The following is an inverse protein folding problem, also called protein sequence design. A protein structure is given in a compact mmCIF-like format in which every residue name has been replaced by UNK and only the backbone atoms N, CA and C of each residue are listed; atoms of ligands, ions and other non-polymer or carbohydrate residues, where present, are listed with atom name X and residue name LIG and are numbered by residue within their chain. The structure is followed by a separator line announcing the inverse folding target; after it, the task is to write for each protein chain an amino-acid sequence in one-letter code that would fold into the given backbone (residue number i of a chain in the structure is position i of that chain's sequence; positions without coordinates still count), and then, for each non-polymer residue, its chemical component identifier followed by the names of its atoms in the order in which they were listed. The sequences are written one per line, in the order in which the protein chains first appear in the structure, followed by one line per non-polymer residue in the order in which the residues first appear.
data_IF_131319969115
#
_entry.id   IF_131319969115
#
_cell.length_a   1.000
_cell.length_b   1.000
_cell.length_c   1.000
_cell.angle_alpha   90.00
_cell.angle_beta   90.00
_cell.angle_gamma   90.00
#
_symmetry.space_group_name_H-M   'P 1'
#
loop_
_entity.id
_entity.type
_entity.pdbx_description
1 polymer ?
#
# COMPACT_ATOMS: atom_id res chain seq x y z
N UNK A 1 -3.64 8.70 -11.97
CA UNK A 1 -4.86 9.81 -11.84
C UNK A 1 -5.59 8.98 -11.17
N UNK A 2 -5.73 7.78 -11.00
CA UNK A 2 -6.81 7.01 -10.41
C UNK A 2 -6.58 6.35 -9.24
N UNK A 3 -5.27 6.95 -8.86
CA UNK A 3 -5.36 6.69 -7.18
C UNK A 3 -6.33 7.35 -5.92
N UNK A 4 -6.20 7.22 -4.76
CA UNK A 4 -6.79 8.13 -4.08
C UNK A 4 -6.69 9.63 -4.07
N UNK A 5 -7.70 10.42 -4.33
CA UNK A 5 -7.33 11.75 -4.21
C UNK A 5 -6.86 12.47 -3.34
N UNK A 6 -6.48 12.24 -2.00
CA UNK A 6 -5.50 12.94 -1.34
C UNK A 6 -3.80 12.44 -1.80
N UNK A 7 -3.43 11.55 -2.45
CA UNK A 7 -1.98 11.22 -2.88
C UNK A 7 -2.02 11.42 -4.11
N UNK A 8 -3.25 11.70 -4.73
CA UNK A 8 -2.54 11.66 -6.42
C UNK A 8 -2.92 13.48 -6.74
N UNK A 9 -4.25 14.24 -6.18
CA UNK A 9 -4.19 15.71 -5.98
C UNK A 9 -4.28 15.99 -7.82
N UNK A 10 -3.55 17.01 -8.17
CA UNK A 10 -3.96 17.49 -9.30
C UNK A 10 -2.41 16.75 -10.68
N UNK A 11 -1.26 16.34 -9.68
CA UNK A 11 -0.18 16.39 -10.62
C UNK A 11 0.10 14.90 -10.46
N UNK A 12 -0.83 13.82 -9.87
CA UNK A 12 -0.77 12.25 -9.59
C UNK A 12 0.47 12.18 -9.12
N UNK A 13 0.26 10.47 -8.69
CA UNK A 13 1.46 9.94 -7.95
C UNK A 13 2.17 9.00 -8.94
N UNK A 14 3.72 8.97 -8.55
CA UNK A 14 4.09 8.69 -9.36
C UNK A 14 4.67 7.37 -9.13
N UNK A 15 4.01 6.39 -10.06
CA UNK A 15 3.31 5.58 -9.37
C UNK A 15 5.05 4.16 -10.34
N UNK A 16 5.59 3.45 -9.29
CA UNK A 16 6.19 2.27 -9.66
C UNK A 16 5.35 0.39 -9.65
N UNK A 17 5.66 -0.15 -10.60
CA UNK A 17 5.01 -1.59 -9.93
C UNK A 17 6.12 -2.60 -10.02
N UNK A 18 5.97 -3.04 -9.04
CA UNK A 18 6.79 -4.37 -9.37
C UNK A 18 6.46 -5.59 -9.35
N UNK A 19 6.83 -6.54 -10.01
CA UNK A 19 6.61 -7.75 -10.48
C UNK A 19 6.79 -8.76 -9.46
N UNK A 20 5.67 -9.54 -9.52
CA UNK A 20 5.39 -10.89 -8.17
C UNK A 20 4.57 -9.93 -6.87
N UNK A 21 3.54 -10.89 -6.36
CA UNK A 21 2.73 -11.01 -5.30
C UNK A 21 2.57 -12.08 -4.64
N UNK A 22 2.41 -12.00 -3.14
CA UNK A 22 2.16 -13.06 -2.63
C UNK A 22 0.75 -13.59 -2.35
N UNK A 23 -0.39 -12.70 -2.64
CA UNK A 23 -1.60 -12.80 -2.96
C UNK A 23 -1.75 -13.54 -4.28
N UNK A 24 -2.95 -14.26 -4.53
CA UNK A 24 -3.57 -14.84 -5.79
C UNK A 24 -4.48 -14.65 -6.46
N UNK A 25 -5.44 -13.38 -5.64
CA UNK A 25 -6.66 -12.99 -5.91
C UNK A 25 -6.67 -12.91 -7.67
N UNK A 26 -8.09 -13.67 -7.43
CA UNK A 26 -8.73 -13.68 -8.83
C UNK A 26 -9.06 -12.77 -9.71
N UNK A 27 -9.62 -11.72 -8.54
CA UNK A 27 -10.18 -10.28 -9.12
C UNK A 27 -8.81 -9.41 -9.35
N UNK A 28 -7.47 -9.21 -9.67
CA UNK A 28 -6.45 -9.03 -9.53
C UNK A 28 -6.47 -8.42 -10.83
N UNK A 29 -6.69 -6.54 -10.90
CA UNK A 29 -6.18 -6.08 -11.55
C UNK A 29 -5.21 -5.76 -12.26
N UNK A 30 -4.24 -6.13 -11.86
CA UNK A 30 -2.37 -6.18 -12.02
C UNK A 30 -2.19 -7.56 -12.42
N UNK A 31 -2.99 -8.71 -13.00
CA UNK A 31 -2.51 -9.77 -12.82
C UNK A 31 -1.59 -10.29 -14.06
N UNK A 32 -1.75 -9.56 -14.85
CA UNK A 32 0.27 -9.92 -15.80
C UNK A 32 1.60 -9.98 -14.83
N UNK A 33 1.39 -8.27 -14.25
CA UNK A 33 2.95 -8.27 -13.27
C UNK A 33 2.55 -8.66 -12.19
N UNK A 34 1.63 -9.03 -11.37
CA UNK A 34 1.33 -10.03 -9.90
C UNK A 34 1.40 -11.85 -10.43
N UNK A 35 1.20 -11.74 -11.28
CA UNK A 35 0.92 -13.41 -11.47
C UNK A 35 1.74 -14.39 -12.42
N UNK A 36 1.68 -13.09 -13.24
CA UNK A 36 2.52 -13.81 -14.84
C UNK A 36 4.07 -13.04 -14.80
N UNK A 37 4.35 -12.03 -13.67
CA UNK A 37 5.72 -11.84 -14.19
C UNK A 37 6.36 -10.82 -14.78
N UNK A 38 5.21 -10.03 -15.41
CA UNK A 38 5.74 -8.94 -16.73
C UNK A 38 6.33 -8.24 -15.94
N UNK A 39 7.48 -7.87 -16.39
CA UNK A 39 8.44 -6.40 -16.41
C UNK A 39 9.85 -6.48 -16.36
N UNK A 40 10.40 -5.83 -15.93
CA UNK A 40 11.78 -5.96 -16.54
C UNK A 40 12.70 -5.55 -15.30
N UNK A 41 13.84 -6.76 -15.47
CA UNK A 41 14.63 -6.42 -14.38
C UNK A 41 15.62 -5.22 -14.50
N UNK A 42 15.76 -4.56 -13.27
CA UNK A 42 16.57 -3.16 -13.30
C UNK A 42 17.72 -3.43 -11.94
N UNK A 43 18.71 -2.26 -12.44
CA UNK A 43 19.69 -2.28 -11.26
C UNK A 43 19.10 -1.22 -10.32
N UNK A 44 19.75 -1.74 -8.99
CA UNK A 44 19.32 -0.47 -7.49
C UNK A 44 19.42 0.73 -8.24
N UNK A 45 20.95 1.70 -9.15
CA UNK A 45 20.81 2.73 -9.44
C UNK A 45 19.74 3.02 -10.37
N UNK A 46 19.17 2.34 -11.27
CA UNK A 46 18.33 2.54 -12.70
C UNK A 46 16.93 3.12 -11.38
N UNK A 47 16.48 2.21 -10.39
CA UNK A 47 15.72 1.93 -9.50
C UNK A 47 15.67 3.62 -9.29
N UNK A 48 16.89 3.83 -8.66
CA UNK A 48 16.80 5.49 -7.55
C UNK A 48 17.16 6.33 -9.03
N UNK A 49 17.47 6.25 -10.07
CA UNK A 49 16.69 7.48 -11.18
C UNK A 49 15.56 7.32 -11.62
N UNK A 50 15.11 6.19 -11.50
CA UNK A 50 13.40 6.47 -12.05
C UNK A 50 12.72 7.22 -10.66
N UNK A 51 13.17 7.06 -9.01
CA UNK A 51 12.39 7.74 -8.48
C UNK A 51 13.00 9.39 -8.63
N UNK A 52 13.95 9.49 -8.86
CA UNK A 52 14.23 11.02 -9.15
C UNK A 52 14.02 11.54 -10.22
N UNK A 53 13.82 10.89 -11.48
CA UNK A 53 13.09 11.18 -12.65
C UNK A 53 11.34 11.37 -12.19
N UNK A 54 10.52 10.41 -11.62
CA UNK A 54 9.35 10.72 -11.13
C UNK A 54 9.35 11.94 -10.42
N UNK A 55 10.20 12.74 -9.66
CA UNK A 55 10.29 13.26 -8.67
C UNK A 55 10.56 14.72 -9.74
N UNK A 56 11.26 14.79 -10.99
CA UNK A 56 11.09 16.23 -11.74
C UNK A 56 10.16 16.11 -12.68
N UNK A 57 9.42 15.14 -13.15
CA UNK A 57 8.24 15.18 -13.41
C UNK A 57 7.21 16.04 -12.87
N UNK A 58 7.59 16.48 -11.31
CA UNK A 58 6.41 16.66 -10.60
C UNK A 58 5.24 16.11 -10.11
N UNK A 59 5.57 14.93 -9.49
CA UNK A 59 4.40 13.66 -8.71
C UNK A 59 4.59 14.05 -7.57
N UNK A 60 3.06 14.15 -6.68
CA UNK A 60 3.28 14.43 -5.06
C UNK A 60 3.96 13.61 -4.33
N UNK A 61 4.21 11.95 -4.86
CA UNK A 61 4.75 11.01 -4.11
C UNK A 61 5.30 9.76 -4.72
N UNK A 62 6.07 9.34 -4.75
CA UNK A 62 6.21 7.94 -4.68
C UNK A 62 5.62 7.16 -4.41
N UNK A 63 5.23 6.07 -5.41
CA UNK A 63 4.36 4.69 -5.26
C UNK A 63 4.30 3.75 -5.59
N UNK A 64 5.19 3.15 -4.34
CA UNK A 64 5.52 1.07 -4.60
C UNK A 64 4.64 0.75 -4.41
N UNK A 65 4.03 -0.07 -5.54
CA UNK A 65 3.00 -1.29 -6.04
C UNK A 65 3.38 -2.29 -5.69
N UNK A 66 3.09 -3.38 -4.87
CA UNK A 66 3.31 -4.55 -3.96
C UNK A 66 4.73 -4.85 -3.77
N UNK A 67 5.67 -3.61 -3.55
CA UNK A 67 7.17 -3.63 -3.17
C UNK A 67 7.76 -4.63 -2.37
N UNK A 68 6.73 -5.54 -1.37
CA UNK A 68 7.20 -6.41 -0.41
C UNK A 68 8.39 -7.44 -0.51
N UNK A 69 7.98 -8.26 -1.45
CA UNK A 69 9.04 -9.16 -2.21
C UNK A 69 10.56 -8.26 -2.39
N UNK A 70 10.68 -7.18 -2.95
CA UNK A 70 11.47 -6.28 -3.35
C UNK A 70 12.34 -5.82 -2.04
N UNK A 71 11.69 -5.73 -1.09
CA UNK A 71 12.43 -4.18 0.02
C UNK A 71 13.83 -4.10 0.01
N UNK A 72 14.63 -5.12 -0.15
CA UNK A 72 15.83 -5.27 0.09
C UNK A 72 16.55 -3.84 -0.62
N UNK A 73 16.47 -4.26 -1.41
CA UNK A 73 16.69 -3.61 -3.44
C UNK A 73 15.65 -2.06 -3.42
N UNK A 74 14.66 -2.19 -2.56
CA UNK A 74 13.95 -0.97 -2.60
C UNK A 74 14.54 0.23 -1.78
N UNK A 75 14.84 -0.70 -0.28
CA UNK A 75 15.60 0.35 0.64
C UNK A 75 17.05 0.84 0.08
N UNK A 76 17.76 0.10 -0.37
CA UNK A 76 19.14 0.96 -1.43
C UNK A 76 18.59 1.41 -2.42
N UNK A 77 17.68 1.42 -2.98
CA UNK A 77 17.69 2.75 -4.12
C UNK A 77 17.22 3.89 -3.15
N UNK A 78 16.11 3.93 -2.34
CA UNK A 78 15.80 4.84 -1.80
C UNK A 78 17.14 5.51 -0.91
N UNK A 79 17.72 5.02 -0.40
CA UNK A 79 19.21 5.66 0.17
C UNK A 79 19.64 6.25 -1.18
N UNK A 80 20.47 5.80 -2.27
CA UNK A 80 20.91 6.57 -2.91
C UNK A 80 19.75 7.50 -3.75
N UNK A 81 18.73 7.22 -3.97
CA UNK A 81 17.43 8.62 -4.41
C UNK A 81 17.81 10.04 -3.64
N UNK A 82 17.57 9.40 -2.04
CA UNK A 82 17.67 10.27 -1.18
C UNK A 82 19.12 11.37 -1.14
N UNK A 83 20.70 10.29 -0.98
CA UNK A 83 21.48 11.19 -1.26
C UNK A 83 21.64 11.97 -2.54
N UNK A 84 20.73 12.34 -3.55
CA UNK A 84 20.56 12.65 -5.08
C UNK A 84 19.80 13.62 -4.60
N UNK A 85 19.00 14.61 -3.65
CA UNK A 85 18.01 15.25 -3.00
C UNK A 85 16.41 14.30 -3.41
N UNK A 86 16.13 12.94 -3.94
CA UNK A 86 14.74 12.70 -3.37
C UNK A 86 14.07 13.22 -2.03
N UNK A 87 12.99 14.11 -2.62
CA UNK A 87 11.99 14.49 -1.16
C UNK A 87 10.68 14.32 -0.81
N UNK A 88 10.21 13.70 -1.69
CA UNK A 88 9.00 13.03 -2.15
C UNK A 88 8.85 12.08 -0.80
N UNK A 89 7.19 12.08 -0.43
CA UNK A 89 6.57 11.54 0.15
C UNK A 89 6.77 9.88 -0.21
N UNK A 90 7.27 8.92 0.29
CA UNK A 90 7.13 7.38 0.17
C UNK A 90 5.81 6.80 0.37
N UNK A 91 5.15 6.29 -0.59
CA UNK A 91 3.96 5.54 -0.29
C UNK A 91 3.71 3.85 -0.57
N UNK A 92 3.67 2.96 0.49
CA UNK A 92 3.66 1.70 0.25
C UNK A 92 1.85 1.30 -0.01
N UNK A 93 1.94 0.82 -1.04
CA UNK A 93 0.62 -0.09 -1.89
C UNK A 93 0.85 -1.01 -1.61
N UNK A 94 -0.09 -1.57 -0.66
CA UNK A 94 0.40 -3.37 -0.75
C UNK A 94 -1.26 -3.81 0.03
N UNK A 95 -1.66 -4.79 -0.62
CA UNK A 95 -2.64 -6.05 -0.08
C UNK A 95 -2.47 -5.85 1.16
N UNK A 96 -2.08 -5.60 2.21
CA UNK A 96 -1.90 -6.32 3.90
C UNK A 96 -1.61 -7.36 3.92
N UNK A 97 -1.48 -8.15 2.86
CA UNK A 97 -0.96 -9.41 3.75
C UNK A 97 1.08 -8.73 3.66
N UNK A 98 1.24 -8.55 5.23
CA UNK A 98 2.63 -8.44 5.11
C UNK A 98 3.11 -9.44 6.51
N UNK A 99 3.93 -9.38 7.09
CA UNK A 99 4.15 -9.68 8.52
C UNK A 99 4.64 -8.15 8.66
N UNK A 100 4.66 -8.22 10.60
CA UNK A 100 5.28 -7.19 11.61
C UNK A 100 6.88 -7.05 11.13
N UNK A 101 7.64 -7.64 11.19
CA UNK A 101 9.19 -7.65 10.47
C UNK A 101 8.76 -6.98 9.52
N UNK A 102 8.48 -7.44 8.39
CA UNK A 102 8.07 -6.95 7.02
C UNK A 102 8.19 -5.12 7.18
N UNK A 103 6.77 -5.24 7.95
CA UNK A 103 6.15 -3.91 8.18
C UNK A 103 7.36 -2.93 8.85
N UNK A 104 7.78 -3.12 9.78
CA UNK A 104 9.07 -3.04 10.88
C UNK A 104 10.54 -2.57 10.00
N UNK A 105 10.78 -3.19 8.91
CA UNK A 105 11.92 -3.24 8.00
C UNK A 105 11.83 -1.66 7.09
N UNK A 106 10.61 -1.46 6.88
CA UNK A 106 10.51 -0.12 6.01
C UNK A 106 10.27 0.85 6.88
N UNK A 107 10.62 0.94 8.29
CA UNK A 107 10.92 1.79 9.63
C UNK A 107 11.96 2.99 8.61
N UNK A 108 11.39 4.59 8.31
CA UNK A 108 12.00 5.46 8.03
C UNK A 108 12.22 5.46 6.60
N UNK A 109 11.51 4.44 5.96
CA UNK A 109 11.51 4.83 4.44
C UNK A 109 9.97 4.88 4.05
N UNK A 110 8.69 4.30 4.66
CA UNK A 110 7.46 4.34 4.32
C UNK A 110 6.86 5.80 5.08
N UNK A 111 6.36 6.58 4.32
CA UNK A 111 5.56 7.69 4.82
C UNK A 111 4.17 7.74 5.06
N UNK A 112 3.87 6.93 4.32
CA UNK A 112 2.14 6.63 3.43
C UNK A 112 1.90 5.27 3.17
N UNK A 113 1.12 4.53 4.06
CA UNK A 113 0.51 3.55 4.41
C UNK A 113 -0.34 3.35 3.12
N UNK A 114 -0.73 2.82 1.98
CA UNK A 114 -1.96 2.62 1.05
C UNK A 114 -2.16 0.82 1.35
N UNK A 115 -2.70 0.42 2.31
CA UNK A 115 -3.02 -0.94 2.76
C UNK A 115 -4.32 -1.20 2.59
N UNK A 116 -4.62 -2.34 1.32
CA UNK A 116 -5.78 -3.22 1.91
C UNK A 116 -6.10 -3.94 2.87
N UNK A 117 -7.72 -3.98 3.66
CA UNK A 117 -7.90 -4.71 4.26
C UNK A 117 -9.54 -5.61 3.71
N UNK A 118 -8.46 -6.59 2.81
CA UNK A 118 -9.77 -7.16 2.17
C UNK A 118 -10.67 -8.20 2.53
N UNK A 119 -10.00 -8.85 3.36
CA UNK A 119 -11.00 -10.11 4.10
C UNK A 119 -10.90 -10.21 5.77
N UNK A 120 -12.14 -10.94 6.56
CA UNK A 120 -12.01 -11.12 7.69
C UNK A 120 -12.15 -12.86 7.61
N UNK A 121 -13.12 -13.77 6.73
CA UNK A 121 -13.05 -14.82 6.60
C UNK A 121 -12.26 -15.62 5.81
N UNK A 122 -11.59 -16.77 7.00
CA UNK A 122 -10.32 -17.78 6.19
C UNK A 122 -11.21 -18.15 4.67
N UNK A 123 -12.32 -18.79 5.22
CA UNK A 123 -12.50 -19.34 3.57
C UNK A 123 -12.69 -18.82 2.46
N UNK A 124 -13.22 -17.02 2.52
CA UNK A 124 -13.03 -16.42 1.46
C UNK A 124 -11.59 -16.08 0.99
N UNK A 125 -11.09 -16.01 1.75
CA UNK A 125 -9.61 -15.40 1.62
C UNK A 125 -8.60 -16.89 0.81
N UNK A 126 -8.83 -17.86 1.12
CA UNK A 126 -8.67 -18.80 0.63
C UNK A 126 -9.15 -19.08 -0.50
N UNK A 127 -10.44 -19.34 -0.80
CA UNK A 127 -11.25 -19.17 -2.45
C UNK A 127 -10.78 -17.89 -3.32
N UNK A 128 -10.43 -16.74 -2.84
CA UNK A 128 -10.54 -15.66 -3.44
C UNK A 128 -8.95 -15.26 -3.44
N UNK A 129 -8.24 -15.48 -3.13
CA UNK A 129 -6.62 -15.29 -2.88
C UNK A 129 -5.56 -15.71 -2.51
N UNK A 130 -5.89 -17.38 -2.74
CA UNK A 130 -5.12 -18.46 -1.91
C UNK A 130 -4.29 -18.03 -0.68
N UNK A 131 -5.07 -17.15 0.19
CA UNK A 131 -4.14 -17.04 1.44
C UNK A 131 -5.54 -17.00 2.89
N UNK A 132 -5.83 -18.46 3.57
CA UNK A 132 -6.38 -19.06 4.36
C UNK A 132 -5.95 -17.91 5.62
N UNK A 133 -4.95 -18.24 5.96
CA UNK A 133 -4.86 -16.64 7.19
C UNK A 133 -4.20 -15.37 6.94
N UNK A 134 -5.00 -14.96 6.04
CA UNK A 134 -4.91 -13.80 5.74
C UNK A 134 -5.40 -12.44 6.53
N UNK A 135 -6.24 -12.50 7.16
CA UNK A 135 -6.57 -11.74 8.47
C UNK A 135 -5.82 -12.10 9.58
N UNK A 136 -5.29 -12.95 10.00
CA UNK A 136 -4.78 -13.67 11.18
C UNK A 136 -2.94 -12.45 11.11
N UNK A 137 -2.53 -12.59 9.42
CA UNK A 137 -1.56 -11.39 9.41
C UNK A 137 -1.49 -10.29 9.14
N UNK A 138 -2.51 -9.67 8.50
CA UNK A 138 -3.05 -8.56 7.66
C UNK A 138 -3.88 -7.66 9.00
N UNK A 139 -4.16 -7.97 10.29
CA UNK A 139 -4.52 -7.50 11.48
C UNK A 139 -3.55 -6.97 12.13
N UNK A 140 -2.42 -7.77 12.66
CA UNK A 140 -1.24 -7.22 13.06
C UNK A 140 -0.03 -6.24 12.39
N UNK A 141 -0.33 -6.74 11.10
CA UNK A 141 0.86 -6.00 10.08
C UNK A 141 -0.07 -4.70 9.99
N UNK A 142 -1.19 -4.17 9.80
CA UNK A 142 -1.78 -2.96 9.73
C UNK A 142 -1.86 -2.13 10.91
N UNK A 143 -2.05 -2.72 12.36
CA UNK A 143 -1.61 -1.87 13.44
C UNK A 143 -0.51 -1.54 13.78
N UNK A 144 0.81 -2.80 13.34
CA UNK A 144 2.24 -2.19 12.97
C UNK A 144 2.21 -0.67 12.31
N UNK A 145 1.23 -0.44 10.78
CA UNK A 145 1.17 0.13 10.16
C UNK A 145 0.92 1.39 10.53
N UNK A 146 0.00 0.94 11.23
CA UNK A 146 -0.92 2.68 12.21
C UNK A 146 0.10 3.13 13.30
N UNK A 147 0.42 2.33 14.09
CA UNK A 147 1.89 2.65 15.02
C UNK A 147 2.68 3.02 14.39
N UNK A 148 3.49 2.87 13.27
CA UNK A 148 4.26 3.36 12.46
C UNK A 148 4.02 4.51 11.75
N UNK A 149 3.27 4.78 11.42
CA UNK A 149 2.64 6.48 10.26
C UNK A 149 2.12 7.21 11.35
N UNK A 150 1.06 6.62 12.37
CA UNK A 150 0.79 7.83 13.35
C UNK A 150 -0.20 8.29 12.51
N UNK A 151 -1.07 9.46 12.78
CA UNK A 151 -2.20 10.12 12.66
C UNK A 151 -1.58 10.59 11.34
N UNK A 152 -2.77 11.32 9.69
CA UNK A 152 -2.82 11.41 9.21
C UNK A 152 -2.23 12.67 8.86
N UNK A 153 -0.88 13.26 8.26
CA UNK A 153 -0.51 14.73 8.39
C UNK A 153 -0.49 15.30 6.27
N UNK A 154 -1.51 16.46 6.12
CA UNK A 154 -1.83 17.14 5.63
C UNK A 154 -0.64 18.27 4.84
N UNK A 155 -0.37 18.36 3.76
CA UNK A 155 0.10 20.06 3.14
C UNK A 155 -0.67 20.64 2.98
N UNK A 156 -0.58 21.98 2.99
CA UNK A 156 -1.54 23.16 2.52
C UNK A 156 -2.32 22.99 1.68
N UNK A 157 -2.19 22.24 0.80
CA UNK A 157 -2.96 21.88 -0.44
C UNK A 157 -3.70 20.75 -0.41
N UNK A 158 -3.76 19.75 1.00
CA UNK A 158 -4.57 18.98 1.17
C UNK A 158 -4.11 17.55 1.11
N UNK A 159 -2.70 17.73 0.38
CA UNK A 159 -2.11 16.49 -0.17
C UNK A 159 -1.53 15.75 0.89
N UNK A 160 -1.37 13.92 1.56
CA UNK A 160 -1.38 13.48 2.62
C UNK A 160 0.08 13.38 2.57
N UNK A 161 0.50 13.61 3.75
CA UNK A 161 2.12 13.74 3.53
C UNK A 161 2.57 12.42 4.26
N UNK A 162 1.91 12.17 5.46
CA UNK A 162 1.96 10.76 6.25
C UNK A 162 0.84 10.49 6.88
N UNK A 163 0.83 8.84 6.84
CA UNK A 163 -0.36 8.34 7.84
C UNK A 163 -0.82 6.58 6.74
N UNK A 164 -2.00 6.45 7.17
CA UNK A 164 -2.43 5.14 6.47
C UNK A 164 -3.75 5.81 5.82
N UNK A 165 -3.91 5.26 5.08
CA UNK A 165 -5.07 5.01 4.12
C UNK A 165 -4.97 4.03 4.06
N UNK A 166 -6.37 3.22 4.95
CA UNK A 166 -6.70 1.84 4.50
C UNK A 166 -8.27 1.41 3.62
N UNK A 167 -7.86 0.47 2.96
CA UNK A 167 -8.81 0.08 1.51
C UNK A 167 -9.48 -0.86 2.11
N UNK A 168 -11.04 -1.08 1.64
CA UNK A 168 -11.58 -2.30 1.66
C UNK A 168 -12.73 -2.35 -0.04
N UNK A 169 -12.17 -3.31 -0.88
CA UNK A 169 -13.47 -3.43 -1.90
C UNK A 169 -14.21 -4.48 -1.61
N UNK A 170 -15.14 -3.89 -1.55
CA UNK A 170 -16.67 -4.40 -1.20
C UNK A 170 -16.41 -5.67 -2.62
N UNK A 171 -16.72 -7.18 -2.35
CA UNK A 171 -16.82 -7.86 -3.35
C UNK A 171 -18.51 -8.45 -4.07
N UNK A 172 -19.13 -8.43 -4.83
CA UNK A 172 -20.52 -9.16 -5.45
C UNK A 172 -20.74 -10.59 -4.81
N UNK A 173 -21.79 -10.58 -3.65
CA UNK A 173 -21.90 -12.04 -2.99
C UNK A 173 -21.41 -11.87 -1.78
N UNK A 174 -20.70 -10.76 -1.34
CA UNK A 174 -19.61 -11.32 -0.32
C UNK A 174 -20.19 -10.37 1.10
N UNK A 175 -20.90 -9.39 1.24
CA UNK A 175 -21.43 -8.12 1.88
C UNK A 175 -21.29 -8.54 3.32
N UNK A 176 -21.61 -9.96 4.14
CA UNK A 176 -21.46 -10.10 5.35
C UNK A 176 -19.63 -9.99 5.85
N UNK A 177 -19.26 -10.42 4.68
CA UNK A 177 -17.54 -10.33 5.44
C UNK A 177 -17.14 -9.00 5.08
N UNK A 178 -17.67 -7.90 4.19
CA UNK A 178 -17.51 -6.36 4.24
C UNK A 178 -18.27 -5.89 5.30
N UNK A 179 -18.94 -6.54 5.71
CA UNK A 179 -19.39 -5.76 7.23
C UNK A 179 -18.47 -6.05 8.42
N UNK A 180 -17.87 -7.52 8.40
CA UNK A 180 -16.93 -7.64 9.36
C UNK A 180 -15.74 -7.16 8.98
N UNK A 181 -15.58 -6.42 7.59
CA UNK A 181 -14.28 -5.63 7.59
C UNK A 181 -14.04 -4.00 8.22
N UNK A 182 -15.20 -3.60 7.85
CA UNK A 182 -15.95 -2.61 8.01
C UNK A 182 -16.14 -2.38 9.81
N UNK A 183 -16.48 -3.54 10.67
CA UNK A 183 -16.25 -3.78 12.01
C UNK A 183 -15.15 -3.32 13.18
N UNK A 184 -14.06 -4.40 12.03
CA UNK A 184 -12.54 -4.14 12.37
C UNK A 184 -12.25 -3.22 12.36
N UNK A 185 -12.20 -2.01 10.94
CA UNK A 185 -12.09 -0.65 11.37
C UNK A 185 -12.30 0.37 11.94
N UNK A 186 -13.64 0.00 11.99
CA UNK A 186 -14.70 0.91 12.94
C UNK A 186 -14.26 0.55 14.58
N UNK A 187 -13.65 -0.49 15.27
CA UNK A 187 -12.65 -0.80 16.25
C UNK A 187 -11.83 -0.08 16.76
N UNK A 188 -10.76 -0.12 15.32
CA UNK A 188 -9.53 0.51 15.26
C UNK A 188 -9.99 1.86 15.86
N UNK A 189 -11.06 2.58 14.93
CA UNK A 189 -11.09 4.04 15.04
C UNK A 189 -11.93 4.17 16.43
N UNK A 190 -12.71 3.34 16.54
CA UNK A 190 -12.77 4.16 18.12
C UNK A 190 -12.07 3.56 19.55
N UNK A 191 -11.07 3.34 18.73
CA UNK A 191 -9.54 2.70 19.99
C UNK A 191 -9.09 3.90 19.60
N UNK A 192 -8.61 4.87 18.64
CA UNK A 192 -8.11 5.81 18.12
C UNK A 192 -8.28 6.81 17.38
N UNK A 193 -9.11 7.82 17.52
CA UNK A 193 -9.72 8.27 16.29
C UNK A 193 -9.75 9.03 15.31
N UNK A 194 -9.27 9.26 14.14
CA UNK A 194 -8.94 9.53 12.89
C UNK A 194 -7.41 8.79 12.75
N UNK A 195 -7.45 7.79 13.48
CA UNK A 195 -5.90 7.19 12.95
C UNK A 195 -5.55 6.72 11.44
N UNK A 196 -6.43 6.70 11.06
CA UNK A 196 -6.39 6.19 9.41
C UNK A 196 -7.52 7.04 8.55
N UNK A 197 -7.32 7.11 7.17
CA UNK A 197 -8.41 7.50 6.39
C UNK A 197 -8.82 6.30 5.95
N UNK A 198 -10.17 6.01 5.84
CA UNK A 198 -10.99 4.73 5.32
C UNK A 198 -11.41 5.32 3.46
N UNK A 199 -10.55 4.02 2.51
CA UNK A 199 -11.58 3.97 1.53
C UNK A 199 -12.53 3.06 1.03
N UNK A 200 -13.36 2.96 0.82
CA UNK A 200 -14.28 1.67 0.81
C UNK A 200 -14.58 1.62 -1.45
N UNK A 201 -14.42 0.94 -1.47
CA UNK A 201 -14.37 0.89 -2.87
C UNK A 201 -15.51 -0.27 -3.29
N UNK A 202 -16.21 -0.31 -5.09
CA UNK A 202 -16.80 -1.15 -5.09
C UNK A 202 -16.57 -0.88 -6.81
N UNK A 203 -14.94 -1.17 -7.22
CA UNK A 203 -14.68 -1.36 -8.49
C UNK A 203 -13.75 -2.71 -8.48
N UNK A 204 -14.05 -3.66 -9.68
CA UNK A 204 -13.68 -4.95 -9.87
C UNK A 204 -13.85 -5.24 -11.26
#
# INVERSE_FOLDING_TARGET
FWEEPCISGTRGSGTVFFSGCTLKCCFCQNYPISAEGLGKEISVDHLAEIFLSLQAQGAHNINLVTPGQWQPWIIAALDLARAQGLCLPIVCNTGGYETVESVEAWRGYIDIWLADLKYVSPALSAELSAAPDYFAKAKPAIEAMLAQAGHPVFDDAGILQRGVILRHLALPGHIDDSFAVLDQMAAWNDADPGCFLPSVMSQY
#
